data_IF_912695237027
#
_entry.id   IF_912695237027
#
_cell.length_a   1.000
_cell.length_b   1.000
_cell.length_c   1.000
_cell.angle_alpha   90.00
_cell.angle_beta   90.00
_cell.angle_gamma   90.00
#
_symmetry.space_group_name_H-M   'P 1'
#
loop_
_entity.id
_entity.type
_entity.pdbx_description
1 polymer ?
#
# COMPACT_ATOMS: atom_id res chain seq x y z
N UNK A 1 -53.34 4.20 -14.56
CA UNK A 1 -52.94 3.58 -12.98
C UNK A 1 -52.16 2.49 -12.84
N UNK A 2 -51.79 1.71 -13.77
CA UNK A 2 -50.75 0.83 -14.05
C UNK A 2 -49.24 1.14 -14.27
N UNK A 3 -49.12 2.18 -14.72
CA UNK A 3 -48.20 2.74 -15.82
C UNK A 3 -47.44 3.84 -14.31
N UNK A 4 -48.02 4.52 -13.31
CA UNK A 4 -47.66 4.89 -12.51
C UNK A 4 -47.28 4.25 -11.22
N UNK A 5 -47.42 3.42 -10.80
CA UNK A 5 -47.03 1.91 -10.17
C UNK A 5 -45.38 1.31 -10.61
N UNK A 6 -45.36 0.97 -12.05
CA UNK A 6 -44.07 0.62 -12.05
C UNK A 6 -43.37 1.64 -12.34
N UNK A 7 -43.46 2.68 -12.10
CA UNK A 7 -42.21 3.98 -12.28
C UNK A 7 -42.01 4.13 -10.69
N UNK A 8 -43.05 4.03 -10.07
CA UNK A 8 -43.00 3.91 -8.53
C UNK A 8 -42.06 2.47 -8.05
N UNK A 9 -42.30 1.85 -8.44
CA UNK A 9 -41.41 0.55 -7.94
C UNK A 9 -40.01 0.50 -8.45
N UNK A 10 -39.95 0.91 -10.23
CA UNK A 10 -38.38 1.50 -10.21
C UNK A 10 -37.75 2.31 -9.85
N UNK A 11 -38.02 3.57 -9.62
CA UNK A 11 -37.93 4.28 -7.99
C UNK A 11 -37.40 3.73 -6.75
N UNK A 12 -37.90 3.20 -6.46
CA UNK A 12 -38.32 2.18 -4.81
C UNK A 12 -36.44 1.17 -5.58
N UNK A 13 -36.32 0.74 -6.33
CA UNK A 13 -35.13 -0.38 -6.69
C UNK A 13 -34.28 0.31 -6.99
N UNK A 14 -34.34 1.80 -7.55
CA UNK A 14 -33.01 2.41 -7.50
C UNK A 14 -32.26 3.07 -6.81
N UNK A 15 -33.16 3.56 -5.31
CA UNK A 15 -32.79 4.13 -4.30
C UNK A 15 -32.43 3.29 -3.08
N UNK A 16 -32.29 1.67 -3.60
CA UNK A 16 -31.72 0.44 -2.91
C UNK A 16 -30.21 0.03 -3.04
N UNK A 17 -29.76 1.07 -4.04
CA UNK A 17 -28.48 0.45 -4.80
C UNK A 17 -27.25 1.62 -4.32
N UNK A 18 -27.59 2.34 -3.39
CA UNK A 18 -26.78 3.86 -2.74
C UNK A 18 -25.98 2.52 -1.36
N UNK A 19 -25.86 1.53 -1.31
CA UNK A 19 -25.02 0.54 -0.46
C UNK A 19 -23.60 1.12 -0.77
N UNK A 20 -23.26 2.60 -0.81
CA UNK A 20 -22.33 3.35 -0.36
C UNK A 20 -21.25 2.89 0.24
N UNK A 21 -20.63 1.47 0.03
CA UNK A 21 -19.36 1.31 0.65
C UNK A 21 -18.79 2.25 1.39
N UNK A 22 -19.02 2.61 2.42
CA UNK A 22 -18.00 3.71 2.73
C UNK A 22 -17.31 3.44 3.41
N UNK A 23 -15.81 3.06 2.79
CA UNK A 23 -14.55 3.17 3.23
C UNK A 23 -14.25 3.36 4.30
N UNK A 24 -14.36 2.77 5.46
CA UNK A 24 -13.99 3.12 6.69
C UNK A 24 -12.35 4.00 6.71
N UNK A 25 -12.32 5.53 6.71
CA UNK A 25 -11.57 6.27 6.06
C UNK A 25 -10.53 5.78 7.30
N UNK A 26 -9.17 4.76 7.45
CA UNK A 26 -8.71 4.61 8.20
C UNK A 26 -7.75 5.75 8.87
N UNK A 27 -7.68 6.92 7.93
CA UNK A 27 -6.66 7.78 8.29
C UNK A 27 -7.63 9.15 7.60
N UNK A 28 -7.41 10.29 8.20
CA UNK A 28 -7.48 11.96 7.29
C UNK A 28 -6.77 12.30 7.39
N UNK A 29 -6.37 13.12 6.33
CA UNK A 29 -5.62 14.99 6.72
C UNK A 29 -6.60 15.99 7.91
N UNK A 30 -5.22 15.95 8.70
CA UNK A 30 -6.13 16.77 9.79
C UNK A 30 -5.37 18.09 10.13
N UNK A 31 -5.59 18.89 10.81
CA UNK A 31 -5.36 20.28 11.10
C UNK A 31 -3.98 20.20 12.04
N UNK A 32 -3.61 19.13 12.93
CA UNK A 32 -2.31 18.75 13.26
C UNK A 32 -2.82 19.43 14.49
N UNK A 33 -3.76 19.23 15.45
CA UNK A 33 -4.25 19.26 17.04
C UNK A 33 -4.36 17.94 17.33
N UNK A 34 -3.11 17.00 18.26
CA UNK A 34 -3.81 15.57 18.29
C UNK A 34 -3.43 14.87 17.67
N UNK A 35 -3.20 14.96 16.51
CA UNK A 35 -2.73 14.05 15.57
C UNK A 35 -1.34 13.40 15.39
N UNK A 36 -1.05 12.62 14.33
CA UNK A 36 -0.18 11.99 14.33
C UNK A 36 0.62 12.83 13.17
N UNK A 37 1.52 13.76 13.04
CA UNK A 37 2.39 14.33 12.50
C UNK A 37 3.64 13.95 11.59
N UNK A 38 2.82 13.76 10.04
CA UNK A 38 4.68 13.23 9.40
C UNK A 38 5.10 14.07 8.61
N UNK A 39 4.74 15.13 8.68
CA UNK A 39 5.54 16.57 8.22
C UNK A 39 4.99 17.92 8.82
N UNK A 40 5.58 18.26 9.89
CA UNK A 40 5.25 19.45 10.39
C UNK A 40 6.39 20.94 10.62
N UNK A 41 5.84 22.18 10.27
CA UNK A 41 6.84 23.06 10.72
C UNK A 41 8.65 22.43 10.07
N UNK A 42 8.42 22.11 9.16
CA UNK A 42 10.06 21.83 8.31
C UNK A 42 10.48 20.60 8.73
N UNK A 43 9.93 19.64 9.72
CA UNK A 43 10.38 18.33 10.19
C UNK A 43 9.92 17.38 9.46
N UNK A 44 10.19 16.53 9.20
CA UNK A 44 9.90 15.23 9.09
C UNK A 44 9.84 14.32 9.70
N UNK A 45 8.56 13.29 9.62
CA UNK A 45 9.21 11.62 10.40
C UNK A 45 10.00 10.95 10.43
N UNK A 46 10.42 10.22 10.73
CA UNK A 46 11.12 8.66 10.46
C UNK A 46 10.35 7.48 10.41
N UNK A 47 10.77 6.68 9.69
CA UNK A 47 10.19 5.10 9.40
C UNK A 47 11.27 4.32 10.04
N UNK A 48 10.81 3.15 10.51
CA UNK A 48 11.30 2.18 11.07
C UNK A 48 10.92 0.67 10.70
N UNK A 49 11.34 -0.16 9.76
CA UNK A 49 11.43 -1.66 9.92
C UNK A 49 12.78 -2.11 10.13
N UNK A 50 12.28 -3.41 10.37
CA UNK A 50 13.23 -4.51 11.07
C UNK A 50 14.06 -5.35 9.35
N UNK A 51 15.13 -5.03 9.80
CA UNK A 51 16.19 -6.25 8.59
C UNK A 51 15.30 -7.33 8.00
N UNK A 52 14.88 -8.02 8.99
CA UNK A 52 14.40 -9.49 9.27
C UNK A 52 13.08 -9.67 8.58
N UNK A 53 12.37 -8.65 8.26
CA UNK A 53 11.11 -8.46 8.04
C UNK A 53 11.20 -8.90 6.28
N UNK A 54 10.33 -9.12 5.65
CA UNK A 54 10.20 -9.43 4.18
C UNK A 54 10.71 -8.40 3.50
N UNK A 55 11.67 -8.26 2.43
CA UNK A 55 11.79 -7.49 1.16
C UNK A 55 10.90 -6.57 1.11
N UNK A 56 9.18 -6.76 0.55
CA UNK A 56 8.67 -5.88 0.22
C UNK A 56 8.45 -5.22 1.23
N UNK A 57 8.41 -5.08 2.49
CA UNK A 57 8.02 -4.10 3.56
C UNK A 57 9.47 -3.22 3.92
N UNK A 58 10.78 -3.56 3.10
CA UNK A 58 11.45 -2.24 2.83
C UNK A 58 11.21 -1.48 1.75
N UNK A 59 10.49 -1.90 0.54
CA UNK A 59 10.65 -1.53 -0.35
C UNK A 59 9.21 -0.78 -0.35
N UNK A 60 7.73 -1.45 0.02
CA UNK A 60 7.06 -0.45 0.43
C UNK A 60 7.45 0.85 1.03
N UNK A 61 8.44 1.04 2.25
CA UNK A 61 8.41 1.75 2.71
C UNK A 61 9.35 3.06 1.94
N UNK A 62 9.65 2.30 1.50
CA UNK A 62 10.95 3.82 0.52
C UNK A 62 9.64 4.38 -0.36
N UNK A 63 8.93 3.39 -0.98
CA UNK A 63 7.76 4.38 -1.57
C UNK A 63 6.81 5.09 -1.22
N UNK A 64 6.27 4.75 0.29
CA UNK A 64 5.54 5.57 0.99
C UNK A 64 6.31 6.92 1.34
N UNK A 65 7.73 6.74 1.61
CA UNK A 65 8.85 8.24 1.67
C UNK A 65 8.66 9.21 0.51
N UNK A 66 8.78 8.23 -0.47
CA UNK A 66 8.09 8.82 -1.98
C UNK A 66 6.65 9.34 -2.05
N UNK A 67 5.72 8.66 -1.85
CA UNK A 67 4.46 9.43 -1.75
C UNK A 67 4.71 10.22 -0.77
N UNK A 68 4.99 10.74 0.49
CA UNK A 68 5.02 11.53 1.29
C UNK A 68 5.61 13.15 0.83
N UNK A 69 7.27 12.65 -0.03
CA UNK A 69 7.99 13.28 -0.56
C UNK A 69 6.87 14.25 -2.18
N UNK A 70 6.12 13.45 -2.88
CA UNK A 70 5.13 13.62 -4.11
C UNK A 70 4.15 14.43 -3.29
N UNK A 71 3.31 14.06 -2.09
CA UNK A 71 2.60 15.43 -0.95
C UNK A 71 2.95 16.92 -0.85
N UNK A 72 4.31 16.39 -0.24
CA UNK A 72 4.55 17.52 0.89
C UNK A 72 6.15 18.10 0.06
N UNK A 73 6.66 17.90 -0.88
CA UNK A 73 8.30 17.72 -1.28
C UNK A 73 9.22 17.39 -0.72
N UNK A 74 8.92 16.85 0.35
CA UNK A 74 10.03 16.23 1.66
C UNK A 74 9.91 14.79 2.13
N UNK A 75 10.87 14.54 1.91
CA UNK A 75 11.18 13.21 2.23
C UNK A 75 11.20 12.57 3.83
N UNK A 76 10.42 11.08 3.92
CA UNK A 76 11.08 11.08 5.19
C UNK A 76 12.05 9.75 5.42
N UNK A 77 12.85 9.76 6.68
CA UNK A 77 13.87 8.42 5.93
C UNK A 77 13.20 7.41 6.77
N UNK A 78 13.58 6.56 6.01
CA UNK A 78 13.44 5.08 6.34
C UNK A 78 14.87 4.07 6.64
N UNK A 79 14.78 3.75 7.79
CA UNK A 79 15.12 3.32 9.03
C UNK A 79 15.53 1.77 9.41
N UNK A 80 16.46 1.23 9.72
CA UNK A 80 16.45 -0.22 10.85
C UNK A 80 15.83 0.17 12.25
N UNK A 81 15.22 -0.58 12.70
CA UNK A 81 15.12 -0.47 14.00
C UNK A 81 16.64 -0.51 14.00
N UNK A 82 16.96 0.26 15.64
CA UNK A 82 17.50 0.59 16.32
C UNK A 82 17.56 1.29 17.54
N UNK A 83 18.35 1.00 18.45
CA UNK A 83 18.04 1.86 19.69
C UNK A 83 17.88 3.28 19.92
N UNK A 84 18.25 4.32 18.97
CA UNK A 84 18.56 5.86 18.82
C UNK A 84 16.85 5.59 18.13
N UNK A 85 15.66 5.88 18.45
CA UNK A 85 14.40 5.96 17.69
C UNK A 85 14.06 7.79 17.84
N UNK A 86 12.98 8.34 16.66
CA UNK A 86 12.79 9.75 16.39
C UNK A 86 11.48 9.56 17.63
N UNK A 87 11.57 10.70 18.00
CA UNK A 87 10.60 10.74 19.29
C UNK A 87 9.14 10.94 18.83
N UNK A 88 8.83 10.92 17.22
CA UNK A 88 7.75 10.41 16.64
C UNK A 88 7.87 10.19 15.39
N UNK A 89 6.99 8.82 15.46
CA UNK A 89 7.80 7.65 14.47
C UNK A 89 7.08 6.73 13.78
N UNK A 90 7.10 6.12 12.36
CA UNK A 90 5.74 5.07 12.20
C UNK A 90 7.31 3.44 12.51
N UNK A 91 6.53 2.94 12.66
CA UNK A 91 6.87 1.48 12.89
C UNK A 91 6.19 0.32 12.01
N UNK A 92 6.51 -0.65 11.22
CA UNK A 92 5.91 -0.94 9.99
C UNK A 92 6.80 -2.22 10.13
N UNK A 93 5.82 -3.56 10.26
CA UNK A 93 6.20 -4.34 10.12
C UNK A 93 5.13 -5.81 9.91
N UNK A 94 5.82 -7.03 9.84
CA UNK A 94 4.51 -8.00 10.11
C UNK A 94 4.81 -9.07 11.34
N UNK A 95 3.94 -9.54 11.48
CA UNK A 95 3.62 -10.21 12.90
C UNK A 95 4.83 -11.39 13.13
N UNK A 96 5.47 -11.22 14.30
CA UNK A 96 6.60 -12.05 14.54
C UNK A 96 7.75 -12.26 13.51
N UNK A 97 8.07 -10.89 12.48
CA UNK A 97 8.94 -10.59 11.70
C UNK A 97 9.98 -9.14 12.16
N UNK A 98 9.19 -8.61 13.36
CA UNK A 98 9.36 -7.32 13.52
C UNK A 98 9.69 -7.07 15.04
N UNK A 99 10.68 -6.99 15.98
CA UNK A 99 11.35 -7.37 17.40
C UNK A 99 10.79 -6.01 18.11
N UNK A 100 10.47 -4.91 17.50
CA UNK A 100 9.75 -3.71 18.42
C UNK A 100 8.41 -3.82 18.35
N UNK A 101 7.43 -4.73 17.10
CA UNK A 101 6.25 -5.27 17.63
C UNK A 101 5.78 -5.88 18.52
N UNK A 102 7.02 -6.93 18.35
CA UNK A 102 7.17 -8.24 19.42
C UNK A 102 7.27 -7.34 20.53
N UNK A 103 8.29 -6.90 20.73
CA UNK A 103 8.39 -5.65 22.41
C UNK A 103 6.69 -5.22 22.52
N UNK A 104 5.99 -4.40 21.62
CA UNK A 104 4.92 -3.73 21.87
C UNK A 104 3.66 -4.81 22.67
N UNK A 105 3.66 -6.20 21.69
CA UNK A 105 3.13 -7.21 22.12
C UNK A 105 3.20 -7.41 23.61
N UNK A 106 4.28 -7.59 23.79
CA UNK A 106 4.30 -8.41 25.06
C UNK A 106 4.18 -7.80 26.56
N UNK A 107 4.56 -6.06 26.11
CA UNK A 107 3.99 -5.34 26.78
C UNK A 107 2.81 -5.11 26.90
N UNK A 108 2.02 -5.39 25.91
CA UNK A 108 0.71 -5.37 26.37
C UNK A 108 0.04 -3.63 25.81
N UNK A 109 0.99 -3.06 25.08
CA UNK A 109 1.02 -1.64 24.59
C UNK A 109 -0.07 -1.92 23.09
N UNK A 110 0.25 -3.05 22.51
CA UNK A 110 -0.54 -3.42 20.95
C UNK A 110 -1.21 -4.94 21.19
N UNK A 111 -2.36 -4.60 20.62
CA UNK A 111 -3.23 -5.89 20.79
C UNK A 111 -3.43 -6.02 19.53
N UNK A 112 -3.09 -7.10 19.01
CA UNK A 112 -3.19 -7.79 17.09
C UNK A 112 -3.72 -9.20 17.22
N UNK A 113 -4.34 -9.47 17.95
CA UNK A 113 -4.90 -10.93 18.33
C UNK A 113 -6.19 -10.99 17.32
N UNK A 114 -6.64 -9.73 16.73
CA UNK A 114 -7.68 -9.92 15.48
C UNK A 114 -6.86 -10.37 14.30
N UNK A 115 -5.56 -10.59 13.88
CA UNK A 115 -4.77 -10.77 12.80
C UNK A 115 -4.37 -12.08 12.98
N UNK A 116 -4.31 -12.82 13.79
CA UNK A 116 -3.62 -13.92 14.41
C UNK A 116 -4.64 -15.01 13.15
N UNK A 117 -3.88 -15.96 12.16
CA UNK A 117 -4.76 -16.44 11.66
C UNK A 117 -5.39 -16.43 10.69
N UNK A 118 -5.40 -14.94 10.32
CA UNK A 118 -5.73 -14.13 9.17
C UNK A 118 -4.70 -13.81 8.16
N UNK A 119 -5.16 -14.11 6.82
CA UNK A 119 -4.09 -13.68 5.19
C UNK A 119 -4.60 -12.40 5.00
N UNK A 120 -3.26 -11.30 4.85
CA UNK A 120 -3.76 -10.02 3.83
C UNK A 120 -4.30 -9.09 4.74
N UNK A 121 -4.23 -9.25 6.17
CA UNK A 121 -5.12 -8.07 7.30
C UNK A 121 -3.93 -7.41 7.81
N UNK A 122 -4.22 -5.96 7.83
CA UNK A 122 -3.55 -5.44 8.69
C UNK A 122 -4.20 -4.50 10.16
N UNK A 123 -2.75 -4.00 10.90
CA UNK A 123 -3.55 -3.16 11.61
C UNK A 123 -2.95 -1.59 12.02
N UNK A 124 -3.58 -0.79 12.20
CA UNK A 124 -2.79 0.42 12.38
C UNK A 124 -3.44 1.31 13.54
N UNK A 125 -2.59 1.80 14.27
CA UNK A 125 -2.86 2.32 15.61
C UNK A 125 -1.70 3.43 15.74
N UNK A 126 -2.16 4.97 16.68
CA UNK A 126 -1.15 5.43 16.72
C UNK A 126 -1.01 5.10 18.54
N UNK A 127 0.29 4.89 19.09
CA UNK A 127 0.81 4.48 20.30
C UNK A 127 1.47 5.70 21.20
N UNK A 128 0.76 6.05 22.26
CA UNK A 128 1.48 7.12 22.59
C UNK A 128 2.64 6.45 24.09
N UNK A 129 4.04 6.70 23.93
CA UNK A 129 4.99 6.47 24.71
C UNK A 129 5.27 4.73 24.44
N UNK A 130 5.15 4.47 23.48
CA UNK A 130 5.70 2.78 22.74
C UNK A 130 6.78 2.35 23.77
N UNK A 131 7.82 3.45 23.27
CA UNK A 131 9.46 2.89 24.47
C UNK A 131 10.51 4.30 24.84
N UNK A 132 11.22 4.26 25.56
CA UNK A 132 11.39 5.11 26.20
C UNK A 132 12.12 5.94 25.02
N UNK A 133 11.56 7.29 25.07
CA UNK A 133 12.58 8.73 24.14
C UNK A 133 11.23 8.42 23.46
N UNK A 134 10.88 7.54 23.07
CA UNK A 134 9.42 7.80 22.18
C UNK A 134 8.34 8.34 22.44
N UNK A 135 7.59 9.38 21.85
CA UNK A 135 6.35 9.57 22.77
C UNK A 135 5.08 9.47 22.06
N UNK A 136 5.38 9.23 20.78
CA UNK A 136 4.08 8.71 19.60
C UNK A 136 4.83 7.87 18.46
N UNK A 137 4.26 6.84 17.85
CA UNK A 137 4.49 5.84 17.02
C UNK A 137 3.41 5.35 16.55
N UNK A 138 2.98 5.72 14.88
CA UNK A 138 2.40 5.46 14.13
C UNK A 138 2.36 4.01 13.96
N UNK A 139 1.92 2.70 14.51
CA UNK A 139 2.67 1.50 14.18
C UNK A 139 1.32 0.91 13.36
N UNK A 140 1.89 -0.06 12.32
CA UNK A 140 0.99 -0.21 11.11
C UNK A 140 1.73 -2.29 11.24
N UNK A 141 0.86 -3.04 11.19
CA UNK A 141 0.80 -4.36 11.59
C UNK A 141 0.55 -5.05 10.56
N UNK A 142 1.16 -5.86 9.85
CA UNK A 142 0.27 -7.03 8.64
C UNK A 142 0.28 -8.38 9.32
N UNK A 143 -0.67 -9.05 9.33
CA UNK A 143 -0.70 -10.71 9.34
C UNK A 143 0.42 -11.74 8.34
N UNK A 144 0.54 -10.65 7.73
CA UNK A 144 2.00 -11.51 6.56
C UNK A 144 2.19 -10.11 5.73
N UNK A 145 3.31 -10.52 5.27
CA UNK A 145 4.27 -9.48 4.23
C UNK A 145 3.16 -8.66 3.38
N UNK A 146 2.11 -9.35 2.62
CA UNK A 146 1.66 -8.20 1.96
C UNK A 146 0.22 -7.73 2.66
N UNK A 147 -0.60 -8.00 3.69
CA UNK A 147 -1.51 -7.39 4.89
C UNK A 147 -0.22 -5.77 5.31
N UNK A 148 1.08 -6.13 5.98
CA UNK A 148 1.99 -4.79 5.98
C UNK A 148 2.12 -4.17 4.53
N UNK A 149 1.89 -4.58 3.63
CA UNK A 149 2.26 -3.33 2.37
C UNK A 149 1.02 -2.40 2.47
N UNK A 150 -0.18 -3.50 2.14
CA UNK A 150 -1.60 -2.70 2.25
C UNK A 150 -1.67 -2.01 3.33
N UNK A 151 -1.19 -1.85 4.53
CA UNK A 151 -1.49 -0.95 5.76
C UNK A 151 -0.93 0.45 5.12
N UNK A 152 0.40 0.09 4.75
CA UNK A 152 1.36 1.22 4.86
C UNK A 152 0.51 1.75 3.42
N UNK A 153 0.18 1.18 2.26
CA UNK A 153 -0.63 1.95 0.68
C UNK A 153 -1.90 2.14 1.41
N UNK A 154 -2.71 1.61 2.57
CA UNK A 154 -3.74 2.82 2.62
C UNK A 154 -3.69 3.85 3.25
N UNK A 155 -2.64 3.98 4.15
CA UNK A 155 -1.85 5.41 4.66
C UNK A 155 -1.46 5.84 3.69
N UNK A 156 -0.65 5.85 2.67
CA UNK A 156 -0.27 6.37 1.32
C UNK A 156 -1.68 6.88 0.71
N UNK A 157 -3.10 6.02 0.74
CA UNK A 157 -4.34 6.20 -0.24
C UNK A 157 -4.91 7.65 0.94
N UNK A 158 -4.97 7.46 2.39
CA UNK A 158 -5.33 8.09 3.29
C UNK A 158 -4.59 10.12 3.16
N UNK A 159 -3.67 9.91 2.37
CA UNK A 159 -2.59 11.59 2.47
C UNK A 159 -2.85 11.85 1.05
N UNK A 160 -3.63 10.90 -0.27
CA UNK A 160 -3.94 11.40 -0.90
C UNK A 160 -3.46 11.28 -2.31
N UNK A 161 -2.98 10.01 -2.31
CA UNK A 161 -1.92 9.36 -3.29
C UNK A 161 -2.89 7.97 -4.19
N UNK A 162 -2.78 8.38 -5.22
CA UNK A 162 -4.08 7.44 -6.13
C UNK A 162 -3.15 6.05 -6.45
N UNK A 163 -3.58 4.93 -6.13
CA UNK A 163 -3.01 3.79 -6.42
C UNK A 163 -2.78 3.94 -8.30
N UNK A 164 -3.36 4.79 -9.14
CA UNK A 164 -3.39 5.07 -10.34
C UNK A 164 -2.59 6.75 -10.70
N UNK A 165 -1.64 6.91 -9.41
CA UNK A 165 -1.08 8.66 -9.26
C UNK A 165 0.24 8.28 -11.04
N UNK A 166 0.98 7.37 -11.22
CA UNK A 166 1.66 6.85 -11.65
C UNK A 166 1.24 6.11 -12.99
N UNK A 167 0.45 5.29 -13.88
CA UNK A 167 -0.05 4.92 -14.47
C UNK A 167 -1.47 6.17 -15.58
N UNK A 168 -2.03 6.35 -14.56
CA UNK A 168 -3.02 7.51 -15.00
C UNK A 168 -2.79 8.92 -14.62
N UNK A 169 -1.51 9.03 -14.52
CA UNK A 169 -1.56 10.94 -13.75
C UNK A 169 -2.29 11.40 -12.96
N UNK A 170 -2.76 10.46 -12.26
CA UNK A 170 -3.65 11.39 -11.25
C UNK A 170 -3.24 11.99 -10.10
N UNK A 171 -3.49 13.52 -10.20
CA UNK A 171 -3.08 14.65 -9.48
C UNK A 171 -2.91 14.27 -8.11
N UNK A 172 -1.93 14.96 -7.58
CA UNK A 172 -1.46 15.00 -6.22
C UNK A 172 -1.38 16.09 -5.87
N UNK A 173 -2.51 16.47 -4.71
CA UNK A 173 -2.72 17.87 -3.89
C UNK A 173 -1.62 17.94 -3.12
N UNK A 174 -0.93 18.58 -3.85
CA UNK A 174 0.56 19.62 -2.69
C UNK A 174 -0.17 20.00 -1.43
N UNK A 175 1.03 19.87 0.10
CA UNK A 175 0.51 20.51 1.24
C UNK A 175 2.41 20.96 1.48
N UNK A 176 2.13 22.00 2.39
CA UNK A 176 3.27 22.01 3.27
C UNK A 176 3.52 21.14 4.54
N UNK A 177 2.63 20.93 5.14
CA UNK A 177 2.30 20.05 6.55
C UNK A 177 1.41 19.00 6.04
N UNK A 178 1.71 17.72 6.93
CA UNK A 178 1.14 16.43 6.86
C UNK A 178 0.76 15.71 7.82
N UNK A 179 -0.27 15.99 8.71
CA UNK A 179 -0.76 15.36 9.99
C UNK A 179 -1.93 14.34 10.13
N UNK A 180 -2.12 13.47 10.37
CA UNK A 180 -2.97 12.54 10.67
C UNK A 180 -4.03 12.40 11.78
N UNK A 181 -4.98 11.81 11.46
CA UNK A 181 -5.92 12.01 12.50
C UNK A 181 -6.43 10.19 11.96
N UNK A 182 -5.36 9.62 13.09
CA UNK A 182 -5.51 7.75 12.52
C UNK A 182 -6.39 7.40 13.22
N UNK A 183 -7.50 6.61 13.02
CA UNK A 183 -8.64 5.44 13.76
C UNK A 183 -7.79 4.18 14.11
N UNK A 184 -7.80 3.65 15.40
CA UNK A 184 -7.58 2.04 15.40
C UNK A 184 -8.23 1.47 15.04
N UNK A 185 -7.83 0.39 13.70
CA UNK A 185 -8.47 0.14 13.26
C UNK A 185 -7.71 -1.48 12.43
N UNK A 186 -8.66 -2.62 12.29
CA UNK A 186 -8.16 -4.01 11.51
C UNK A 186 -9.00 -4.28 10.54
N UNK A 187 -8.11 -4.27 9.18
CA UNK A 187 -9.25 -4.60 8.06
C UNK A 187 -9.19 -6.62 8.40
N UNK A 188 -10.17 -6.42 7.55
CA UNK A 188 -10.74 -7.69 7.26
C UNK A 188 -9.81 -8.63 6.40
N UNK A 189 -10.08 -9.71 6.32
CA UNK A 189 -9.10 -10.39 5.21
C UNK A 189 -10.06 -10.32 4.12
N UNK A 190 -9.19 -10.81 2.80
CA UNK A 190 -10.14 -10.48 1.29
C UNK A 190 -10.62 -11.74 1.88
N UNK A 191 -12.20 -11.90 0.92
CA UNK A 191 -12.70 -13.25 0.60
C UNK A 191 -12.57 -13.63 -0.21
N UNK A 192 -11.37 -13.45 -1.52
CA UNK A 192 -10.84 -14.04 -2.34
C UNK A 192 -9.53 -13.85 -2.74
N UNK A 193 -8.80 -15.00 -2.25
CA UNK A 193 -7.57 -15.69 -2.72
C UNK A 193 -6.60 -14.54 -3.63
N UNK A 194 -6.84 -14.81 -4.47
CA UNK A 194 -6.01 -14.16 -6.05
C UNK A 194 -6.92 -13.52 -6.45
N UNK A 195 -6.37 -11.84 -6.54
CA UNK A 195 -6.70 -10.90 -6.88
C UNK A 195 -5.40 -10.38 -7.90
N UNK A 196 -5.82 -9.57 -8.85
CA UNK A 196 -5.17 -9.20 -9.77
C UNK A 196 -5.69 -8.69 -11.43
N UNK A 197 -4.44 -8.74 -12.23
CA UNK A 197 -4.65 -8.58 -13.59
C UNK A 197 -4.25 -9.49 -14.57
N UNK A 198 -4.24 -9.46 -15.60
CA UNK A 198 -3.77 -10.49 -16.87
C UNK A 198 -3.48 -9.13 -17.71
N UNK A 199 -1.93 -9.17 -18.52
CA UNK A 199 -1.50 -8.42 -19.40
C UNK A 199 -1.60 -9.38 -20.27
N UNK A 200 -2.83 -8.25 -21.15
CA UNK A 200 -3.45 -9.30 -22.41
C UNK A 200 -3.41 -8.18 -24.16
N UNK A 201 -2.83 -7.02 -23.69
CA UNK A 201 -2.74 -6.36 -24.85
C UNK A 201 -1.39 -5.56 -25.34
N UNK A 202 -0.49 -6.39 -24.95
CA UNK A 202 0.87 -6.04 -24.49
C UNK A 202 1.62 -5.39 -26.27
N UNK A 203 1.18 -6.00 -27.19
CA UNK A 203 1.43 -5.89 -28.22
C UNK A 203 0.72 -4.06 -28.99
N UNK A 204 -0.41 -4.28 -28.08
CA UNK A 204 -0.70 -3.06 -28.71
C UNK A 204 -0.66 -1.57 -28.30
N UNK A 205 -0.55 -1.89 -26.88
CA UNK A 205 -0.49 -1.07 -25.79
C UNK A 205 0.91 -0.87 -25.09
N UNK A 206 1.17 -1.89 -24.15
CA UNK A 206 2.10 -2.17 -23.16
C UNK A 206 3.86 -2.27 -23.67
N UNK A 207 3.85 -2.98 -24.84
CA UNK A 207 4.59 -2.81 -25.11
C UNK A 207 5.25 -1.84 -25.88
N UNK A 208 4.81 -1.64 -26.65
CA UNK A 208 4.93 -0.39 -27.33
C UNK A 208 5.17 1.06 -26.42
N UNK A 209 4.42 0.87 -25.92
CA UNK A 209 4.56 1.96 -24.66
C UNK A 209 6.37 2.24 -23.71
N UNK A 210 6.51 0.56 -23.15
CA UNK A 210 7.56 0.41 -22.46
C UNK A 210 8.77 0.80 -23.36
N UNK A 211 8.99 -0.01 -24.48
CA UNK A 211 10.07 -0.03 -25.53
C UNK A 211 10.44 1.55 -26.03
N UNK A 212 9.32 2.70 -26.20
CA UNK A 212 9.54 4.06 -26.57
C UNK A 212 9.69 4.79 -25.58
N UNK A 213 9.29 4.55 -24.34
CA UNK A 213 9.38 5.82 -23.28
C UNK A 213 10.02 5.17 -22.17
N UNK A 214 9.93 3.96 -21.47
CA UNK A 214 10.04 3.96 -19.95
C UNK A 214 11.64 2.88 -20.09
N UNK A 215 11.30 1.36 -21.03
CA UNK A 215 13.01 0.53 -21.25
C UNK A 215 12.93 0.85 -22.52
N UNK A 216 13.55 1.44 -23.09
CA UNK A 216 13.78 2.02 -24.39
C UNK A 216 15.57 0.89 -24.46
N UNK A 217 16.07 0.90 -23.55
CA UNK A 217 17.31 0.09 -23.78
C UNK A 217 17.20 -1.19 -24.26
N UNK A 218 15.96 -1.91 -23.53
CA UNK A 218 15.63 -3.15 -23.36
C UNK A 218 14.65 -3.72 -24.52
N UNK A 219 13.89 -2.50 -25.29
CA UNK A 219 13.05 -2.31 -26.42
C UNK A 219 12.16 -3.64 -26.18
N UNK A 220 11.74 -3.78 -24.82
CA UNK A 220 10.48 -4.52 -24.32
C UNK A 220 10.06 -4.49 -23.33
N UNK A 221 9.08 -5.30 -22.63
CA UNK A 221 8.64 -5.19 -21.54
C UNK A 221 9.59 -5.75 -20.06
N UNK A 222 9.95 -5.14 -19.30
CA UNK A 222 11.16 -5.47 -18.41
C UNK A 222 10.84 -5.38 -17.18
N UNK A 223 11.69 -5.75 -16.25
CA UNK A 223 11.74 -5.99 -14.38
C UNK A 223 11.64 -4.19 -14.42
N UNK A 224 11.32 -3.13 -14.98
CA UNK A 224 11.01 -1.84 -14.51
C UNK A 224 9.43 -1.75 -14.93
N UNK A 225 9.36 -2.10 -15.95
CA UNK A 225 7.68 -2.20 -16.07
C UNK A 225 7.03 -3.14 -15.24
N UNK A 226 7.29 -4.20 -15.19
CA UNK A 226 6.76 -5.32 -14.16
C UNK A 226 6.86 -4.45 -12.73
N UNK A 227 7.89 -3.97 -11.97
CA UNK A 227 8.38 -3.13 -11.31
C UNK A 227 6.76 -2.08 -10.61
N UNK A 228 6.66 -1.96 -11.48
CA UNK A 228 5.58 -0.28 -11.73
C UNK A 228 4.01 -1.37 -11.85
N UNK A 229 4.01 -2.51 -12.38
CA UNK A 229 3.17 -3.27 -12.59
C UNK A 229 2.70 -3.78 -11.28
N UNK A 230 3.96 -4.15 -10.62
CA UNK A 230 3.46 -4.75 -9.19
C UNK A 230 2.73 -3.77 -8.01
N UNK A 231 3.65 -2.86 -7.82
CA UNK A 231 3.44 -1.78 -6.89
C UNK A 231 1.79 -1.20 -7.11
N UNK A 232 1.72 -0.81 -8.21
CA UNK A 232 0.24 -0.84 -8.60
C UNK A 232 -0.90 -1.87 -7.87
N UNK A 233 -0.47 -3.46 -8.15
CA UNK A 233 -1.24 -4.30 -7.50
C UNK A 233 -1.24 -4.25 -6.01
N UNK A 234 -0.60 -4.15 -5.47
CA UNK A 234 0.06 -3.43 -3.83
C UNK A 234 -1.34 -2.44 -3.55
N UNK A 235 -0.69 -1.36 -4.28
CA UNK A 235 -1.68 -0.18 -3.89
C UNK A 235 -3.28 -0.48 -4.16
N UNK A 236 -3.69 -1.59 -4.94
CA UNK A 236 -4.72 -1.87 -5.18
C UNK A 236 -5.37 -3.19 -4.48
N UNK A 237 -4.60 -3.28 -3.19
CA UNK A 237 -4.52 -4.52 -2.65
C UNK A 237 -4.67 -5.92 -3.53
N UNK A 238 -4.44 -5.81 -4.46
CA UNK A 238 -4.33 -7.25 -4.92
C UNK A 238 -2.73 -7.72 -5.09
N UNK A 239 -2.65 -9.41 -5.18
CA UNK A 239 -1.44 -10.16 -5.63
C UNK A 239 -1.56 -10.87 -6.75
N UNK A 240 -1.88 -10.86 -7.59
CA UNK A 240 -1.64 -11.93 -8.64
C UNK A 240 -1.26 -11.70 -10.23
N UNK A 241 -1.05 -11.52 -10.42
CA UNK A 241 -0.23 -11.07 -12.05
C UNK A 241 -0.13 -12.26 -12.92
N UNK A 242 -0.71 -12.16 -14.00
CA UNK A 242 -0.54 -13.56 -15.47
C UNK A 242 0.13 -12.08 -16.12
N UNK A 243 1.58 -12.47 -16.46
CA UNK A 243 2.12 -11.73 -17.22
C UNK A 243 2.13 -11.61 -18.92
N UNK A 244 2.38 -10.30 -19.29
CA UNK A 244 2.31 -10.29 -20.89
C UNK A 244 3.22 -11.81 -21.76
N UNK A 245 2.43 -12.43 -22.39
CA UNK A 245 2.70 -14.05 -23.04
C UNK A 245 2.95 -14.09 -24.64
N UNK A 246 2.44 -13.28 -25.16
CA UNK A 246 2.69 -12.80 -26.88
C UNK A 246 3.35 -12.75 -27.50
N UNK A 247 3.61 -13.36 -28.49
CA UNK A 247 5.04 -13.34 -29.09
C UNK A 247 5.75 -12.39 -29.50
N UNK A 248 4.47 -11.04 -29.80
CA UNK A 248 5.34 -9.91 -29.90
C UNK A 248 5.68 -9.35 -28.70
N UNK A 249 5.69 -9.64 -27.65
CA UNK A 249 6.57 -9.72 -26.27
C UNK A 249 7.34 -11.05 -25.66
N UNK A 250 8.95 -10.21 -24.98
CA UNK A 250 9.72 -11.61 -24.74
C UNK A 250 8.71 -11.89 -23.55
N UNK A 251 8.66 -13.44 -23.60
CA UNK A 251 7.52 -14.08 -22.13
C UNK A 251 8.67 -13.79 -21.06
N UNK A 252 7.82 -13.47 -19.32
CA UNK A 252 8.45 -13.22 -18.51
C UNK A 252 9.28 -14.01 -17.97
N UNK A 253 9.49 -15.39 -18.23
CA UNK A 253 10.15 -15.99 -17.73
C UNK A 253 11.42 -16.30 -18.27
N UNK A 254 11.71 -15.29 -19.28
CA UNK A 254 12.78 -15.70 -20.44
C UNK A 254 14.01 -14.57 -20.07
N UNK A 255 13.48 -13.49 -19.43
CA UNK A 255 14.02 -12.33 -18.84
C UNK A 255 14.29 -12.79 -17.12
N UNK A 256 15.43 -13.20 -16.87
CA UNK A 256 15.81 -13.76 -15.30
C UNK A 256 15.72 -12.69 -14.33
N UNK A 257 15.46 -11.58 -14.42
CA UNK A 257 15.12 -10.39 -13.64
C UNK A 257 14.08 -10.20 -13.29
N UNK A 258 12.99 -10.46 -14.02
CA UNK A 258 11.26 -10.21 -13.87
C UNK A 258 10.98 -11.26 -12.36
N UNK A 259 11.77 -12.20 -12.07
CA UNK A 259 11.41 -12.95 -11.20
C UNK A 259 11.89 -12.30 -10.09
N UNK A 260 13.02 -11.72 -9.54
CA UNK A 260 12.73 -11.21 -9.00
C UNK A 260 12.65 -9.92 -8.19
N UNK A 261 11.44 -9.28 -9.29
CA UNK A 261 10.92 -7.97 -9.03
C UNK A 261 9.49 -8.78 -8.69
N UNK A 262 8.99 -9.76 -9.77
CA UNK A 262 7.68 -10.12 -8.65
C UNK A 262 7.94 -10.69 -7.24
N UNK A 263 8.82 -11.57 -6.78
CA UNK A 263 9.32 -11.66 -5.40
C UNK A 263 9.34 -10.63 -4.80
N UNK A 264 10.23 -10.10 -5.29
CA UNK A 264 10.62 -8.58 -3.90
C UNK A 264 9.08 -7.58 -3.76
N UNK A 265 8.26 -7.96 -4.32
CA UNK A 265 7.07 -7.19 -3.98
C UNK A 265 5.86 -8.30 -3.74
N UNK A 266 5.93 -9.15 -3.51
CA UNK A 266 5.52 -10.58 -3.03
C UNK A 266 3.98 -11.01 -4.14
N UNK A 267 4.60 -10.65 -5.10
CA UNK A 267 3.18 -10.59 -6.53
C UNK A 267 3.56 -12.67 -6.89
N UNK A 268 2.58 -12.87 -6.97
CA UNK A 268 2.71 -14.59 -7.18
C UNK A 268 2.05 -14.23 -9.07
N UNK A 269 2.45 -15.17 -9.63
CA UNK A 269 3.00 -15.24 -11.03
C UNK A 269 1.95 -16.16 -11.85
N UNK A 270 0.81 -15.61 -12.57
CA UNK A 270 0.22 -16.59 -13.16
C UNK A 270 0.68 -17.62 -14.60
N UNK A 271 0.62 -18.20 -15.69
CA UNK A 271 0.09 -18.31 -16.48
C UNK A 271 -1.41 -18.68 -17.34
N UNK A 272 -1.27 -18.36 -18.36
CA UNK A 272 -2.47 -18.89 -19.15
C UNK A 272 -2.21 -19.61 -20.29
N UNK A 273 -0.70 -19.82 -20.85
CA UNK A 273 -0.98 -20.40 -22.03
C UNK A 273 0.53 -21.77 -21.53
#
# INVERSE_FOLDING_TARGET
MIKLKVILIILVCLSGISTSWAQVSLAKIGNGTNEFELVKSGKSTELYYDVRDFEVVKKVANLFSDDIRLVTGREIAVSEVGENMSSNCIIVGTLGYNEMIDKLILKKKLDVSALKNKWESFHVEVIRNPFPGVKKALVIVGSDRRGTAYGLFSISEAIGISPWYWWADAPVNKRKELCLKVQKITSKEPTVKYRGLFINDEDWGLLRWAKTNFEKERGNIGPKTYAKVCELLLRLKANYLCPAMHEASTAFNKIPENKFVADSFAIVMGSVH
#
